data_IF_254676077306
#
_entry.id   IF_254676077306
#
_cell.length_a   1.000
_cell.length_b   1.000
_cell.length_c   1.000
_cell.angle_alpha   90.00
_cell.angle_beta   90.00
_cell.angle_gamma   90.00
#
_symmetry.space_group_name_H-M   'P 1'
#
loop_
_entity.id
_entity.type
_entity.pdbx_description
1 polymer ?
#
# COMPACT_ATOMS: atom_id res chain seq x y z
N UNK A 1 39.75 4.85 -6.96
CA UNK A 1 39.89 4.98 -5.76
C UNK A 1 38.22 4.66 -5.09
N UNK A 2 38.28 3.17 -4.68
CA UNK A 2 37.28 2.98 -3.36
C UNK A 2 37.42 3.84 -2.29
N UNK A 3 35.77 4.25 -2.51
CA UNK A 3 35.32 4.99 -1.73
C UNK A 3 34.58 3.98 -1.09
N UNK A 4 35.23 3.51 0.45
CA UNK A 4 34.85 2.71 1.42
C UNK A 4 33.37 3.59 2.18
N UNK A 5 32.33 2.83 2.05
CA UNK A 5 31.58 3.61 3.09
C UNK A 5 31.66 3.91 4.79
N UNK A 6 32.22 5.00 4.89
CA UNK A 6 32.59 5.15 6.12
C UNK A 6 31.50 5.30 7.12
N UNK A 7 30.84 4.14 7.67
CA UNK A 7 30.21 3.92 8.59
C UNK A 7 30.05 4.96 9.57
N UNK A 8 29.28 5.98 9.91
CA UNK A 8 29.16 6.90 10.90
C UNK A 8 29.10 6.72 12.40
N UNK A 9 29.36 7.59 13.20
CA UNK A 9 29.30 7.30 14.90
C UNK A 9 28.54 6.16 15.29
N UNK A 10 27.22 6.39 14.65
CA UNK A 10 25.93 5.12 14.91
C UNK A 10 26.18 3.92 13.99
N UNK A 11 26.98 3.76 13.37
CA UNK A 11 26.49 2.12 12.61
C UNK A 11 27.05 1.54 14.05
N UNK A 12 26.15 0.05 13.66
CA UNK A 12 26.10 -0.87 14.62
C UNK A 12 27.25 -1.52 14.10
N UNK A 13 28.55 -1.96 15.15
CA UNK A 13 29.43 -2.83 14.96
C UNK A 13 29.86 -4.01 15.61
N UNK A 14 29.40 -4.87 14.85
CA UNK A 14 29.98 -6.49 15.03
C UNK A 14 31.74 -6.67 15.55
N UNK A 15 32.08 -6.61 16.49
CA UNK A 15 33.58 -7.15 16.45
C UNK A 15 34.33 -8.62 16.49
N UNK A 16 33.75 -9.45 17.00
CA UNK A 16 33.77 -10.70 17.04
C UNK A 16 33.59 -12.03 15.84
N UNK A 17 34.08 -12.48 15.09
CA UNK A 17 33.51 -13.68 14.27
C UNK A 17 32.77 -14.47 14.62
N UNK A 18 32.75 -15.24 16.18
CA UNK A 18 32.13 -16.29 16.66
C UNK A 18 31.10 -15.82 17.26
N UNK A 19 30.60 -14.27 17.37
CA UNK A 19 29.60 -13.71 18.30
C UNK A 19 28.78 -13.09 17.27
N UNK A 20 29.73 -12.38 16.22
CA UNK A 20 29.27 -11.82 15.29
C UNK A 20 27.23 -12.19 14.79
N UNK A 21 27.05 -13.31 14.19
CA UNK A 21 25.80 -14.06 13.73
C UNK A 21 24.98 -13.48 14.86
N UNK A 22 25.12 -14.21 16.52
CA UNK A 22 24.29 -13.91 17.83
C UNK A 22 23.87 -13.04 18.00
N UNK A 23 24.96 -11.42 18.15
CA UNK A 23 25.21 -10.39 17.64
C UNK A 23 23.77 -10.08 16.95
N UNK A 24 23.91 -9.85 16.15
CA UNK A 24 22.99 -9.22 14.47
C UNK A 24 21.70 -10.08 14.78
N UNK A 25 21.54 -11.15 14.93
CA UNK A 25 20.22 -12.17 15.42
C UNK A 25 19.72 -10.84 16.44
N UNK A 26 20.17 -11.11 17.37
CA UNK A 26 19.83 -9.95 18.92
C UNK A 26 19.32 -8.63 18.49
N UNK A 27 20.46 -7.97 17.63
CA UNK A 27 19.59 -6.82 17.28
C UNK A 27 18.70 -6.58 16.61
N UNK A 28 18.47 -7.44 15.00
CA UNK A 28 17.42 -7.85 14.43
C UNK A 28 16.53 -7.90 15.37
N UNK A 29 16.38 -8.60 16.46
CA UNK A 29 14.65 -9.44 17.03
C UNK A 29 14.86 -7.65 18.22
N UNK A 30 15.71 -7.17 18.15
CA UNK A 30 15.08 -5.77 18.87
C UNK A 30 15.01 -5.14 18.71
N UNK A 31 15.74 -4.75 17.29
CA UNK A 31 14.61 -4.18 15.93
C UNK A 31 13.05 -4.21 15.58
N UNK A 32 13.09 -5.65 15.36
CA UNK A 32 11.45 -6.09 15.18
C UNK A 32 10.56 -5.74 16.36
N UNK A 33 11.11 -6.05 17.31
CA UNK A 33 10.33 -5.98 18.75
C UNK A 33 9.93 -4.08 18.76
N UNK A 34 11.05 -3.09 18.68
CA UNK A 34 11.14 -1.79 18.33
C UNK A 34 9.59 -0.97 17.64
N UNK A 35 9.91 -1.85 16.00
CA UNK A 35 8.22 -1.94 14.89
C UNK A 35 7.33 -2.67 15.33
N UNK A 36 6.95 -3.26 16.43
CA UNK A 36 5.69 -3.68 17.10
C UNK A 36 5.36 -2.90 17.66
N UNK A 37 6.21 -2.27 18.63
CA UNK A 37 5.76 -1.19 19.72
C UNK A 37 5.65 0.17 18.74
N UNK A 38 5.80 0.61 17.79
CA UNK A 38 5.63 1.73 16.76
C UNK A 38 4.92 1.39 16.48
N UNK A 39 4.34 0.72 15.68
CA UNK A 39 3.18 -0.01 14.98
C UNK A 39 1.55 0.15 15.59
N UNK A 40 2.01 0.30 17.30
CA UNK A 40 0.94 0.29 18.18
C UNK A 40 1.01 1.30 18.90
N UNK A 41 1.99 2.36 18.66
CA UNK A 41 2.27 3.75 19.02
C UNK A 41 1.18 4.17 17.76
N UNK A 42 1.70 3.81 16.41
CA UNK A 42 1.19 4.18 15.04
C UNK A 42 -0.49 4.76 15.00
N UNK A 43 -0.65 3.33 15.34
CA UNK A 43 -2.14 3.05 15.58
C UNK A 43 -3.01 3.61 16.50
N UNK A 44 -2.34 4.25 17.63
CA UNK A 44 -2.92 4.49 18.67
C UNK A 44 -2.99 6.35 18.48
N UNK A 45 -1.40 7.23 17.72
CA UNK A 45 -1.46 8.04 17.19
C UNK A 45 -3.31 8.88 16.65
N UNK A 46 -2.92 10.18 17.15
CA UNK A 46 -4.04 11.45 16.71
C UNK A 46 -3.83 11.59 15.41
N UNK A 47 -2.91 11.35 14.70
CA UNK A 47 -2.93 11.39 13.28
C UNK A 47 -3.44 10.30 12.39
N UNK A 48 -3.24 9.11 12.90
CA UNK A 48 -3.60 7.69 12.48
C UNK A 48 -4.80 7.88 12.73
N UNK A 49 -5.27 8.14 13.37
CA UNK A 49 -7.07 8.14 13.67
C UNK A 49 -7.89 8.94 12.87
N UNK A 50 -7.66 10.43 13.21
CA UNK A 50 -7.60 11.44 11.96
C UNK A 50 -7.39 10.57 10.90
N UNK A 51 -6.89 10.03 10.29
CA UNK A 51 -6.21 9.45 8.96
C UNK A 51 -7.66 8.55 9.00
N UNK A 52 -7.44 7.55 9.16
CA UNK A 52 -9.04 6.70 9.44
C UNK A 52 -10.29 6.82 9.68
N UNK A 53 -10.18 8.22 10.44
CA UNK A 53 -11.75 8.67 9.89
C UNK A 53 -12.64 9.15 8.84
N UNK A 54 -11.08 10.01 8.12
CA UNK A 54 -11.33 10.55 6.90
C UNK A 54 -11.39 8.81 5.94
N UNK A 55 -10.48 8.12 5.56
CA UNK A 55 -10.38 7.32 4.93
C UNK A 55 -12.14 6.69 5.15
N UNK A 56 -12.62 6.36 6.36
CA UNK A 56 -13.92 5.41 6.63
C UNK A 56 -14.97 6.30 5.85
N UNK A 57 -14.92 7.74 5.57
CA UNK A 57 -16.13 8.11 4.76
C UNK A 57 -16.08 7.75 3.52
N UNK A 58 -14.60 7.34 2.87
CA UNK A 58 -14.79 6.82 1.13
C UNK A 58 -15.37 5.85 1.20
N UNK A 59 -15.84 5.56 0.13
CA UNK A 59 -16.63 4.73 -0.24
C UNK A 59 -16.18 3.29 -0.69
N UNK A 60 -16.33 2.48 -0.66
CA UNK A 60 -15.56 1.01 -0.90
C UNK A 60 -16.20 0.71 -2.42
N UNK A 61 -15.55 0.83 -3.15
CA UNK A 61 -16.30 0.72 -4.44
C UNK A 61 -15.83 -0.88 -5.14
N UNK A 62 -16.82 -1.44 -5.57
CA UNK A 62 -16.99 -2.85 -5.74
C UNK A 62 -15.83 -3.08 -7.08
N UNK A 63 -15.45 -4.28 -7.32
CA UNK A 63 -14.49 -4.41 -8.51
C UNK A 63 -15.16 -3.99 -9.50
N UNK A 64 -16.30 -3.78 -9.79
CA UNK A 64 -16.59 -3.30 -11.55
C UNK A 64 -16.84 -2.24 -11.50
N UNK A 65 -16.75 -1.72 -10.55
CA UNK A 65 -16.92 0.52 -10.36
C UNK A 65 -15.15 0.64 -10.46
N UNK A 66 -14.82 -0.19 -9.49
CA UNK A 66 -12.97 -0.07 -9.74
C UNK A 66 -12.21 -0.08 -10.80
N UNK A 67 -12.93 -1.24 -11.69
CA UNK A 67 -12.33 -0.74 -13.11
C UNK A 67 -13.18 0.13 -13.92
N UNK A 68 -13.86 0.67 -13.85
CA UNK A 68 -15.05 1.51 -14.21
C UNK A 68 -14.00 3.50 -14.15
N UNK A 69 -13.52 3.14 -12.50
CA UNK A 69 -12.98 4.22 -12.20
C UNK A 69 -11.41 4.50 -13.06
N UNK A 70 -10.68 3.50 -12.96
CA UNK A 70 -9.32 3.00 -13.53
C UNK A 70 -9.48 3.29 -14.64
N UNK A 71 -10.24 3.10 -15.54
CA UNK A 71 -10.34 2.76 -17.49
C UNK A 71 -11.10 4.66 -17.91
N UNK A 72 -11.37 5.52 -16.58
CA UNK A 72 -11.54 6.64 -16.94
C UNK A 72 -10.52 8.00 -16.09
N UNK A 73 -10.12 7.29 -15.14
CA UNK A 73 -8.99 8.29 -14.62
C UNK A 73 -7.98 7.04 -13.77
N UNK A 74 -6.78 6.69 -15.03
CA UNK A 74 -5.96 6.00 -14.44
C UNK A 74 -5.37 6.20 -12.90
N UNK A 75 -4.78 7.01 -12.99
CA UNK A 75 -4.34 7.78 -11.66
C UNK A 75 -5.04 7.83 -10.49
N UNK A 76 -6.72 8.12 -10.64
CA UNK A 76 -7.63 8.17 -9.64
C UNK A 76 -6.78 7.68 -7.93
N UNK A 77 -7.29 8.11 -6.86
CA UNK A 77 -6.69 7.57 -5.82
C UNK A 77 -7.81 7.54 -4.69
N UNK A 78 -8.39 8.71 -4.54
CA UNK A 78 -10.06 9.17 -3.88
C UNK A 78 -10.67 9.15 -4.61
N UNK A 79 -11.43 8.88 -4.82
CA UNK A 79 -12.80 8.87 -5.41
C UNK A 79 -14.28 9.59 -4.61
N UNK A 80 -15.13 10.08 -4.46
CA UNK A 80 -15.96 10.44 -4.03
C UNK A 80 -17.04 11.14 -4.61
N UNK A 81 -18.38 11.47 -4.47
CA UNK A 81 -19.31 12.02 -4.93
C UNK A 81 -19.10 13.58 -4.93
N UNK A 82 -19.74 14.31 -5.63
CA UNK A 82 -19.91 16.12 -5.71
C UNK A 82 -20.34 16.52 -4.16
N UNK A 83 -21.21 15.74 -3.56
CA UNK A 83 -21.95 16.17 -2.28
C UNK A 83 -21.32 15.85 -1.13
N UNK A 84 -20.79 14.71 -1.48
CA UNK A 84 -19.70 14.22 -0.30
C UNK A 84 -18.16 15.47 -0.44
N UNK A 85 -17.54 15.13 -1.13
CA UNK A 85 -16.28 16.15 -1.30
C UNK A 85 -16.56 17.86 -0.47
N UNK A 86 -18.04 18.07 -0.88
CA UNK A 86 -18.39 19.50 -0.10
C UNK A 86 -18.96 19.75 1.12
N UNK A 87 -19.35 18.08 1.11
CA UNK A 87 -20.10 18.40 2.70
C UNK A 87 -19.26 17.76 4.13
N UNK A 88 -18.22 16.51 2.99
CA UNK A 88 -17.89 15.93 4.03
C UNK A 88 -16.29 16.11 4.18
N UNK A 89 -15.94 16.30 3.06
CA UNK A 89 -14.41 16.66 3.20
C UNK A 89 -13.99 18.31 3.07
N UNK A 90 -14.91 19.20 3.02
CA UNK A 90 -14.54 20.83 2.90
C UNK A 90 -14.06 20.83 1.68
N UNK A 91 -14.55 20.31 0.14
CA UNK A 91 -13.70 20.15 -0.66
C UNK A 91 -14.87 20.50 -1.32
N UNK A 92 -14.40 21.13 -3.05
CA UNK A 92 -14.99 21.50 -4.32
C UNK A 92 -14.21 21.04 -5.36
N UNK A 93 -15.30 19.99 -6.41
CA UNK A 93 -14.49 20.03 -7.87
C UNK A 93 -14.31 21.14 -8.68
N UNK A 94 -13.31 20.95 -9.47
CA UNK A 94 -13.03 22.47 -9.68
C UNK A 94 -13.54 22.49 -10.92
N UNK A 95 -13.84 23.65 -11.56
CA UNK A 95 -14.76 24.02 -13.16
C UNK A 95 -14.16 23.93 -13.94
N UNK A 96 -14.92 22.92 -14.93
CA UNK A 96 -14.14 22.07 -16.07
C UNK A 96 -13.49 20.31 -15.92
N UNK A 97 -13.78 20.04 -14.77
CA UNK A 97 -13.68 18.87 -14.65
C UNK A 97 -14.79 17.48 -15.22
N UNK A 98 -14.52 16.69 -15.86
CA UNK A 98 -15.13 15.54 -16.30
C UNK A 98 -15.18 14.85 -14.90
N UNK A 99 -16.22 14.50 -14.86
CA UNK A 99 -16.73 13.29 -14.08
C UNK A 99 -16.71 11.89 -14.64
N UNK A 100 -16.37 11.45 -13.04
CA UNK A 100 -16.12 9.77 -13.54
C UNK A 100 -17.76 8.93 -13.31
N UNK A 101 -17.81 8.21 -14.61
CA UNK A 101 -19.32 7.52 -14.08
C UNK A 101 -18.82 5.72 -13.81
N UNK A 102 -19.86 5.65 -12.70
CA UNK A 102 -19.79 4.40 -12.01
C UNK A 102 -21.37 4.26 -11.66
N UNK A 103 -21.33 2.83 -11.64
CA UNK A 103 -22.98 2.40 -11.07
C UNK A 103 -23.13 2.76 -9.68
N UNK A 104 -24.41 3.32 -9.50
CA UNK A 104 -24.61 3.14 -7.55
C UNK A 104 -26.01 2.40 -8.00
N UNK A 105 -26.14 1.77 -6.59
CA UNK A 105 -26.90 1.40 -6.31
C UNK A 105 -28.25 1.66 -6.27
N UNK A 106 -29.80 1.77 -6.30
CA UNK A 106 -30.78 2.23 -6.28
C UNK A 106 -31.47 1.36 -5.30
N UNK A 107 -31.20 2.10 -3.60
CA UNK A 107 -32.29 1.02 -2.86
C UNK A 107 -33.22 1.89 -2.51
N UNK A 108 -34.70 1.77 -2.49
CA UNK A 108 -36.29 2.34 -2.14
C UNK A 108 -36.46 1.29 -1.44
N UNK A 109 -37.95 1.31 -1.37
CA UNK A 109 -39.44 0.57 -1.50
C UNK A 109 -39.05 -0.52 -2.51
N UNK A 110 -39.01 -1.73 -2.03
CA UNK A 110 -39.19 -2.90 -3.01
C UNK A 110 -40.61 -3.68 -2.98
N UNK A 111 -41.62 -4.00 -3.93
CA UNK A 111 -42.85 -4.40 -3.47
C UNK A 111 -42.08 -6.09 -3.48
N UNK A 112 -42.69 -6.71 -2.08
CA UNK A 112 -42.51 -8.26 -1.91
C UNK A 112 -42.27 -9.60 -2.54
N UNK A 113 -43.42 -9.20 -3.73
CA UNK A 113 -43.87 -10.24 -4.78
C UNK A 113 -42.72 -9.83 -5.86
N UNK A 114 -42.75 -8.52 -6.84
CA UNK A 114 -42.22 -8.70 -7.98
C UNK A 114 -40.56 -7.83 -8.00
N UNK A 115 -40.32 -7.45 -6.16
CA UNK A 115 -38.88 -6.81 -6.18
C UNK A 115 -38.82 -5.49 -6.96
N UNK A 116 -39.90 -4.90 -7.37
CA UNK A 116 -39.89 -3.73 -8.22
C UNK A 116 -40.01 -2.32 -6.84
N UNK A 117 -39.67 -1.41 -7.53
CA UNK A 117 -39.66 -0.14 -6.84
C UNK A 117 -41.66 0.40 -6.71
N UNK A 118 -42.01 1.06 -6.30
CA UNK A 118 -43.52 1.38 -6.40
C UNK A 118 -44.06 1.77 -7.61
N UNK A 119 -42.70 2.85 -8.39
CA UNK A 119 -43.38 3.01 -9.85
C UNK A 119 -43.39 1.93 -10.82
N UNK A 120 -42.24 0.99 -10.84
CA UNK A 120 -41.93 0.16 -11.74
C UNK A 120 -43.46 -1.36 -11.04
N UNK A 121 -43.71 -1.34 -9.69
CA UNK A 121 -44.77 -2.28 -9.64
C UNK A 121 -45.89 -1.84 -10.41
N UNK A 122 -46.45 -0.35 -10.11
CA UNK A 122 -47.15 -0.31 -11.04
C UNK A 122 -47.66 -0.04 -12.30
N UNK A 123 -46.21 -0.61 -13.11
CA UNK A 123 -46.12 -0.42 -14.57
C UNK A 123 -46.18 -1.91 -14.58
N UNK A 124 -45.92 -2.71 -14.15
CA UNK A 124 -46.02 -4.65 -13.95
C UNK A 124 -47.18 -5.32 -14.04
N UNK A 125 -47.50 -6.38 -14.39
CA UNK A 125 -48.13 -7.13 -14.25
C UNK A 125 -48.40 -7.82 -12.60
N UNK A 126 -47.77 -6.88 -11.71
CA UNK A 126 -47.75 -7.93 -10.50
C UNK A 126 -48.92 -7.00 -9.84
N UNK A 127 -49.70 -7.95 -9.30
CA UNK A 127 -51.26 -7.79 -8.66
C UNK A 127 -50.79 -7.87 -7.14
N UNK A 128 -49.76 -7.58 -6.03
CA UNK A 128 -49.80 -7.50 -5.38
C UNK A 128 -50.00 -6.39 -4.64
N UNK A 129 -51.57 -6.29 -3.29
CA UNK A 129 -51.74 -5.05 -2.65
C UNK A 129 -51.75 -5.74 -1.35
N UNK A 130 -51.53 -6.67 -0.66
CA UNK A 130 -51.42 -6.90 0.56
C UNK A 130 -50.97 -5.85 1.80
N UNK A 131 -50.40 -4.90 1.44
CA UNK A 131 -49.38 -3.81 2.03
C UNK A 131 -49.40 -2.87 1.49
N UNK A 132 -49.31 -1.54 1.62
CA UNK A 132 -49.22 -0.71 1.16
C UNK A 132 -47.56 -0.07 0.78
N UNK A 133 -47.47 0.51 -0.50
CA UNK A 133 -45.77 0.93 -0.74
C UNK A 133 -45.62 1.54 0.48
N UNK A 134 -45.82 2.14 0.92
CA UNK A 134 -45.37 2.76 2.07
C UNK A 134 -44.27 1.89 3.66
N UNK A 135 -45.39 0.92 3.55
CA UNK A 135 -44.79 -0.09 4.30
C UNK A 135 -43.77 -1.23 4.08
N UNK A 136 -43.73 -1.08 2.64
CA UNK A 136 -42.56 -2.17 1.95
C UNK A 136 -41.43 -2.33 2.76
N UNK A 137 -40.56 -3.00 2.90
CA UNK A 137 -38.96 -2.90 3.35
C UNK A 137 -38.29 -2.23 2.60
N UNK A 138 -37.39 -2.05 2.57
CA UNK A 138 -36.06 -0.89 1.46
C UNK A 138 -35.30 -2.48 0.81
N UNK A 139 -35.31 -2.50 -0.53
CA UNK A 139 -34.11 -3.24 -1.33
C UNK A 139 -33.54 -2.65 -2.71
N UNK A 140 -32.94 -3.27 -2.99
CA UNK A 140 -31.84 -2.66 -4.11
C UNK A 140 -32.96 -2.97 -4.97
N UNK A 141 -33.14 -2.17 -5.78
CA UNK A 141 -34.10 -2.46 -6.67
C UNK A 141 -33.71 -1.85 -8.26
N UNK A 142 -32.74 -1.69 -8.30
CA UNK A 142 -31.81 -1.53 -9.85
C UNK A 142 -30.32 -0.48 -9.19
N UNK A 143 -29.55 -0.04 -10.72
CA UNK A 143 -28.40 0.60 -10.71
C UNK A 143 -28.88 1.84 -11.14
N UNK A 144 -27.79 2.98 -11.34
CA UNK A 144 -28.04 4.08 -11.86
C UNK A 144 -26.68 5.11 -12.15
N UNK A 145 -26.21 5.37 -13.31
CA UNK A 145 -24.91 6.05 -13.74
C UNK A 145 -25.18 7.34 -12.40
N UNK A 146 -23.74 7.23 -11.69
CA UNK A 146 -23.70 8.05 -10.49
C UNK A 146 -22.31 9.27 -11.40
N UNK A 147 -22.14 10.78 -10.94
CA UNK A 147 -21.23 10.99 -11.11
C UNK A 147 -19.92 10.97 -10.28
N UNK A 148 -18.90 10.81 -9.60
CA UNK A 148 -17.99 11.03 -8.96
C UNK A 148 -16.53 11.24 -9.74
N UNK A 149 -16.19 12.12 -8.22
CA UNK A 149 -14.50 12.92 -8.70
C UNK A 149 -13.38 11.89 -8.30
N UNK A 150 -12.05 12.24 -8.84
CA UNK A 150 -10.96 12.27 -7.31
C UNK A 150 -10.80 13.32 -6.98
N UNK A 151 -10.00 13.18 -5.94
CA UNK A 151 -9.15 14.02 -5.29
C UNK A 151 -8.87 14.47 -6.04
N UNK A 152 -7.66 14.61 -6.83
CA UNK A 152 -7.02 15.48 -8.18
C UNK A 152 -7.84 16.02 -8.94
N UNK A 153 -9.12 16.16 -8.70
CA UNK A 153 -10.18 16.72 -9.61
C UNK A 153 -10.48 18.13 -8.50
N UNK A 154 -10.74 18.37 -7.02
CA UNK A 154 -10.95 18.94 -6.31
C UNK A 154 -9.98 19.85 -5.52
N UNK A 155 -10.52 21.06 -5.10
CA UNK A 155 -9.55 21.87 -4.36
C UNK A 155 -10.55 22.18 -2.83
N UNK A 156 -9.77 22.38 -2.29
CA UNK A 156 -9.92 22.98 -0.76
C UNK A 156 -9.56 22.14 0.16
N UNK A 157 -9.56 22.20 1.83
CA UNK A 157 -8.74 21.92 2.80
C UNK A 157 -8.14 20.30 2.23
N UNK A 158 -6.92 20.16 2.65
CA UNK A 158 -5.91 19.20 2.39
C UNK A 158 -6.35 17.80 3.60
N UNK A 159 -6.45 16.84 3.01
CA UNK A 159 -6.57 15.58 3.60
C UNK A 159 -5.57 15.44 4.24
N UNK A 160 -5.94 14.43 5.28
CA UNK A 160 -4.92 13.97 6.38
C UNK A 160 -3.92 12.71 5.71
N UNK A 161 -2.88 12.94 5.33
CA UNK A 161 -1.77 12.07 5.26
C UNK A 161 -1.34 11.37 6.03
N UNK A 162 -0.35 10.40 6.03
CA UNK A 162 0.55 9.28 6.95
C UNK A 162 1.68 9.90 6.20
N UNK A 163 2.87 10.30 6.77
CA UNK A 163 4.33 10.88 6.87
C UNK A 163 4.95 9.07 6.54
N UNK A 164 4.83 8.14 5.33
CA UNK A 164 5.44 6.72 5.02
C UNK A 164 6.63 6.97 4.71
N UNK A 165 7.37 8.17 4.16
CA UNK A 165 8.13 8.15 3.36
C UNK A 165 9.52 7.89 4.13
N UNK A 166 10.52 7.38 3.82
CA UNK A 166 12.36 7.23 4.30
C UNK A 166 12.67 8.45 4.28
N UNK A 167 13.19 8.58 5.45
CA UNK A 167 14.29 10.05 5.16
C UNK A 167 15.64 9.79 5.38
N UNK A 168 16.88 10.38 5.10
CA UNK A 168 18.09 9.88 5.16
C UNK A 168 19.19 9.96 4.16
N UNK A 169 20.32 10.07 4.24
CA UNK A 169 21.28 10.02 3.30
C UNK A 169 21.32 8.29 2.51
N UNK A 170 21.13 8.34 1.47
CA UNK A 170 21.10 7.53 0.61
C UNK A 170 22.02 7.47 -0.91
N UNK A 171 22.56 8.49 -1.57
CA UNK A 171 23.10 8.60 -2.17
C UNK A 171 23.96 7.23 -2.74
N UNK A 172 24.78 7.17 -2.22
CA UNK A 172 25.69 6.18 -2.32
C UNK A 172 24.80 4.67 -1.94
N UNK A 173 23.56 4.00 -1.41
CA UNK A 173 23.29 3.12 -0.85
C UNK A 173 22.52 2.93 -2.25
N UNK A 174 21.79 3.89 -3.12
CA UNK A 174 20.64 3.26 -4.20
C UNK A 174 21.40 2.44 -5.28
N UNK A 175 23.05 3.29 -5.42
CA UNK A 175 24.10 2.75 -6.82
C UNK A 175 24.38 0.72 -5.76
N UNK A 176 24.43 0.90 -4.76
CA UNK A 176 25.19 -0.60 -4.31
C UNK A 176 24.01 -1.35 -4.21
N UNK A 177 22.52 -0.72 -4.08
CA UNK A 177 21.25 -1.95 -4.18
C UNK A 177 21.20 -2.05 -5.73
N UNK A 178 21.53 -1.16 -6.47
CA UNK A 178 21.63 -1.77 -8.05
C UNK A 178 22.45 -2.86 -8.36
N UNK A 179 23.83 -2.63 -8.14
CA UNK A 179 24.68 -3.55 -8.10
C UNK A 179 24.45 -4.97 -7.59
N UNK A 180 23.64 -4.94 -6.16
CA UNK A 180 23.53 -6.24 -5.52
C UNK A 180 22.36 -7.35 -6.04
N UNK A 181 21.64 -6.20 -6.65
CA UNK A 181 20.13 -7.11 -7.17
C UNK A 181 21.09 -8.09 -8.69
N UNK A 182 22.05 -7.87 -8.69
CA UNK A 182 22.78 -8.76 -9.83
C UNK A 182 23.20 -10.25 -9.22
N UNK A 183 23.79 -10.28 -8.01
CA UNK A 183 24.08 -11.07 -7.07
C UNK A 183 22.77 -11.88 -6.39
N UNK A 184 21.89 -10.96 -6.42
CA UNK A 184 20.39 -11.24 -5.40
C UNK A 184 19.67 -12.31 -6.81
N UNK A 185 19.90 -12.24 -7.77
CA UNK A 185 19.78 -12.60 -9.26
C UNK A 185 18.21 -11.75 -9.25
N UNK A 186 18.25 -10.63 -9.51
CA UNK A 186 17.26 -9.64 -9.36
C UNK A 186 16.92 -8.75 -10.90
N UNK A 187 15.98 -9.04 -11.86
CA UNK A 187 16.66 -7.96 -12.86
C UNK A 187 16.15 -6.59 -12.24
N UNK A 188 16.75 -5.53 -12.52
CA UNK A 188 16.20 -4.45 -11.46
C UNK A 188 16.39 -2.73 -11.94
N UNK A 189 15.36 -2.31 -12.41
CA UNK A 189 15.20 -0.98 -13.32
C UNK A 189 14.41 0.03 -12.17
N UNK A 190 15.22 1.60 -12.42
CA UNK A 190 14.83 2.35 -11.94
C UNK A 190 13.83 2.87 -13.06
N UNK A 191 12.66 3.19 -13.11
CA UNK A 191 12.44 4.03 -14.17
C UNK A 191 11.71 5.11 -13.98
N UNK A 192 11.83 6.24 -15.22
CA UNK A 192 11.22 7.42 -15.17
C UNK A 192 9.88 8.19 -15.15
N UNK A 193 9.55 8.87 -14.00
CA UNK A 193 7.97 9.24 -13.61
C UNK A 193 7.19 8.98 -14.40
N UNK A 194 8.14 10.13 -15.53
CA UNK A 194 7.10 10.10 -16.92
C UNK A 194 7.06 8.91 -17.66
N UNK A 195 7.34 8.00 -17.32
CA UNK A 195 7.19 6.35 -18.17
C UNK A 195 6.51 5.39 -17.24
N UNK A 196 6.64 6.05 -16.08
CA UNK A 196 5.79 4.91 -15.07
C UNK A 196 4.40 4.29 -15.20
N UNK A 197 4.22 3.18 -15.46
CA UNK A 197 2.70 2.74 -15.87
C UNK A 197 2.27 2.12 -14.95
N UNK A 198 2.31 2.09 -13.58
CA UNK A 198 1.59 1.89 -12.60
C UNK A 198 0.95 2.37 -11.45
N UNK A 199 0.50 3.63 -11.76
CA UNK A 199 -0.06 4.28 -10.71
C UNK A 199 0.53 4.60 -9.47
N UNK A 200 -0.01 4.97 -9.28
CA UNK A 200 0.59 5.36 -7.49
C UNK A 200 1.38 4.61 -6.70
N UNK A 201 1.59 2.92 -7.13
CA UNK A 201 2.61 2.15 -6.41
C UNK A 201 3.84 2.93 -6.54
N UNK A 202 4.93 3.28 -5.56
CA UNK A 202 6.38 3.09 -5.60
C UNK A 202 7.17 2.02 -6.42
N UNK A 203 7.05 1.43 -6.06
CA UNK A 203 7.84 0.07 -6.82
C UNK A 203 6.77 -0.65 -7.28
N UNK A 204 7.15 -2.14 -7.89
CA UNK A 204 6.60 -3.36 -8.55
C UNK A 204 7.29 -4.34 -8.49
N UNK A 205 7.16 -5.42 -7.94
CA UNK A 205 8.30 -6.73 -8.40
C UNK A 205 6.91 -7.51 -9.40
N UNK A 206 7.43 -8.21 -10.19
CA UNK A 206 6.79 -8.74 -11.46
C UNK A 206 7.10 -10.40 -11.36
N UNK A 207 6.37 -10.75 -11.14
CA UNK A 207 6.55 -12.63 -11.95
C UNK A 207 6.65 -13.07 -13.36
N UNK A 208 8.05 -13.37 -14.06
CA UNK A 208 7.35 -13.86 -15.13
C UNK A 208 6.69 -15.04 -15.56
N UNK A 209 5.34 -15.12 -15.50
CA UNK A 209 5.17 -16.51 -15.22
C UNK A 209 5.22 -17.27 -16.76
N UNK A 210 5.91 -17.34 -17.33
CA UNK A 210 6.13 -18.12 -18.56
C UNK A 210 7.85 -18.62 -18.73
N UNK A 211 8.51 -19.38 -17.82
CA UNK A 211 9.82 -20.02 -18.01
C UNK A 211 10.72 -19.23 -17.03
N UNK A 212 11.17 -20.06 -16.39
CA UNK A 212 12.70 -19.82 -15.62
C UNK A 212 13.36 -18.68 -15.94
N UNK A 213 12.44 -17.31 -15.26
CA UNK A 213 13.27 -16.03 -15.21
C UNK A 213 13.50 -15.73 -14.09
N UNK A 214 14.21 -14.97 -13.95
CA UNK A 214 14.11 -13.81 -12.51
C UNK A 214 13.36 -13.18 -12.27
N UNK A 215 12.91 -12.63 -11.04
CA UNK A 215 12.23 -11.90 -10.52
C UNK A 215 12.25 -10.43 -11.77
N UNK A 216 11.35 -9.37 -11.73
CA UNK A 216 11.70 -8.13 -11.99
C UNK A 216 11.41 -6.85 -11.09
N UNK A 217 12.52 -6.31 -10.68
CA UNK A 217 11.98 -5.08 -9.91
C UNK A 217 11.67 -3.91 -10.78
N UNK A 218 10.62 -3.40 -10.34
CA UNK A 218 10.76 -1.73 -11.25
C UNK A 218 10.70 -0.70 -9.80
N UNK A 219 11.30 0.36 -9.88
CA UNK A 219 10.81 1.20 -8.85
C UNK A 219 10.86 2.84 -9.52
N UNK A 220 9.97 3.66 -9.14
CA UNK A 220 9.45 4.79 -9.46
C UNK A 220 10.67 5.62 -9.23
N UNK A 221 11.17 6.69 -10.34
CA UNK A 221 12.55 6.97 -9.94
C UNK A 221 11.87 8.76 -9.17
N UNK A 222 12.74 9.10 -8.35
CA UNK A 222 12.20 10.18 -7.34
C UNK A 222 13.61 10.78 -6.95
N UNK A 223 13.11 11.84 -6.29
CA UNK A 223 14.04 12.70 -5.80
C UNK A 223 14.63 12.54 -4.64
N UNK A 224 13.92 11.56 -3.80
CA UNK A 224 14.19 11.23 -2.27
C UNK A 224 14.64 9.93 -2.49
N UNK A 225 16.28 9.79 -1.84
CA UNK A 225 16.51 8.81 -2.76
C UNK A 225 16.42 7.67 -1.71
N UNK A 226 16.49 8.19 -0.58
CA UNK A 226 16.01 7.44 0.93
C UNK A 226 14.74 6.46 0.76
N UNK A 227 13.64 7.19 0.35
CA UNK A 227 12.61 6.42 0.06
C UNK A 227 12.83 5.66 -1.45
N UNK A 228 13.56 5.81 -2.35
CA UNK A 228 13.94 4.78 -3.30
C UNK A 228 14.44 3.88 -3.07
N UNK A 229 15.21 3.70 -2.20
CA UNK A 229 16.08 3.06 -1.21
C UNK A 229 15.94 2.08 -0.73
N UNK A 230 14.71 2.32 0.48
CA UNK A 230 13.43 1.24 0.97
C UNK A 230 12.67 0.77 0.01
N UNK A 231 12.30 1.27 -0.93
CA UNK A 231 11.07 0.92 -1.86
C UNK A 231 12.10 -0.60 -2.54
N UNK A 232 13.36 0.12 -3.36
CA UNK A 232 13.98 -0.88 -3.74
C UNK A 232 14.16 -2.72 -2.88
N UNK A 233 14.55 -2.26 -1.29
CA UNK A 233 14.39 -3.18 -0.56
C UNK A 233 13.49 -3.88 -0.47
N UNK A 234 12.14 -2.95 -0.13
CA UNK A 234 10.91 -3.80 -0.30
C UNK A 234 10.48 -4.38 -1.62
N UNK A 235 10.47 -4.38 -2.52
CA UNK A 235 10.58 -4.92 -3.68
C UNK A 235 11.72 -6.33 -4.00
N UNK A 236 12.76 -6.18 -3.51
CA UNK A 236 13.78 -6.92 -3.19
C UNK A 236 12.76 -8.05 -2.69
N UNK A 237 12.57 -8.06 -1.25
CA UNK A 237 11.89 -8.66 -0.27
C UNK A 237 10.76 -9.76 -0.86
N UNK A 238 9.82 -9.00 -1.50
CA UNK A 238 9.15 -9.91 -2.40
C UNK A 238 9.59 -10.77 -3.52
N UNK A 239 10.74 -10.09 -4.35
CA UNK A 239 11.58 -11.30 -4.96
C UNK A 239 12.60 -12.58 -4.32
N UNK A 240 12.95 -11.93 -3.23
CA UNK A 240 13.48 -13.07 -2.26
C UNK A 240 12.38 -13.83 -1.66
N UNK A 241 11.47 -13.54 -1.03
CA UNK A 241 10.69 -14.23 -0.10
C UNK A 241 9.65 -15.02 -0.62
N UNK A 242 8.65 -14.56 -2.09
CA UNK A 242 7.44 -14.94 -2.42
C UNK A 242 7.76 -14.96 -3.72
N UNK A 243 8.71 -14.98 -4.22
CA UNK A 243 8.72 -15.80 -6.15
C UNK A 243 8.71 -17.27 -6.05
N UNK A 244 8.57 -17.74 -5.19
CA UNK A 244 8.52 -19.47 -5.58
C UNK A 244 7.49 -20.27 -4.77
N UNK A 245 6.19 -20.32 -5.35
CA UNK A 245 5.18 -20.21 -4.34
C UNK A 245 3.47 -20.76 -4.92
N UNK A 246 3.82 -22.34 -4.69
CA UNK A 246 2.81 -23.46 -4.16
C UNK A 246 2.29 -22.98 -2.96
N UNK A 247 2.49 -22.27 -1.91
CA UNK A 247 2.27 -21.48 -0.93
C UNK A 247 2.49 -20.28 -0.34
N UNK A 248 2.10 -19.28 -1.18
CA UNK A 248 2.13 -18.11 -1.50
C UNK A 248 0.91 -17.69 -0.08
N UNK A 249 1.91 -16.63 1.49
CA UNK A 249 0.75 -16.12 2.57
C UNK A 249 -0.03 -15.28 1.60
N UNK A 250 -1.01 -15.01 2.13
CA UNK A 250 -2.43 -13.87 1.97
C UNK A 250 -1.58 -12.66 1.73
N UNK A 251 -2.03 -12.00 1.01
CA UNK A 251 -1.17 -10.53 0.13
C UNK A 251 -0.70 -9.86 1.37
N UNK A 252 -1.56 -9.32 2.32
CA UNK A 252 -1.06 -8.45 3.58
C UNK A 252 -0.14 -9.38 4.29
N UNK A 253 -0.25 -10.52 4.65
CA UNK A 253 1.18 -10.87 5.12
C UNK A 253 2.33 -10.46 4.14
N UNK A 254 2.47 -10.41 3.58
CA UNK A 254 3.80 -10.74 2.26
C UNK A 254 4.10 -9.03 2.51
N UNK A 255 2.70 -8.19 2.14
CA UNK A 255 3.43 -7.00 2.60
C UNK A 255 4.23 -6.67 3.67
N UNK A 256 3.58 -6.73 4.53
CA UNK A 256 4.19 -6.63 6.36
C UNK A 256 5.32 -7.19 6.66
N UNK A 257 5.81 -8.55 5.97
CA UNK A 257 7.16 -9.55 5.66
C UNK A 257 8.23 -8.28 4.86
N UNK A 258 7.50 -8.01 4.04
CA UNK A 258 8.51 -6.84 2.66
C UNK A 258 8.83 -5.84 3.34
N UNK A 259 7.58 -5.21 3.83
CA UNK A 259 8.29 -3.89 4.58
C UNK A 259 9.28 -3.95 5.97
N UNK A 260 9.19 -5.21 6.56
CA UNK A 260 10.10 -5.07 8.07
C UNK A 260 11.34 -5.69 7.41
N UNK A 261 11.10 -6.02 6.29
CA UNK A 261 12.83 -6.52 6.18
C UNK A 261 13.36 -4.57 5.23
N UNK A 262 12.41 -4.10 4.66
CA UNK A 262 12.69 -2.37 4.34
C UNK A 262 13.15 -1.80 5.51
N UNK A 263 12.38 -2.21 6.35
CA UNK A 263 12.76 -1.22 7.89
C UNK A 263 13.83 -1.72 8.44
N UNK A 264 14.49 -2.91 8.86
CA UNK A 264 15.43 -3.41 8.93
C UNK A 264 16.95 -3.41 8.13
N UNK A 265 16.80 -3.25 6.91
CA UNK A 265 17.85 -2.89 6.21
C UNK A 265 18.11 -1.06 5.94
N UNK A 266 16.70 0.01 5.97
CA UNK A 266 16.81 0.59 6.15
C UNK A 266 17.63 1.36 7.46
N UNK A 267 17.12 0.79 8.39
CA UNK A 267 17.92 1.13 10.17
C UNK A 267 19.34 0.75 9.70
N UNK A 268 19.56 -0.34 9.05
CA UNK A 268 20.91 -0.44 9.20
C UNK A 268 21.74 0.18 8.27
N UNK A 269 21.78 1.44 7.33
CA UNK A 269 21.98 2.16 6.52
C UNK A 269 21.84 3.63 7.33
N UNK A 270 20.79 3.40 8.56
CA UNK A 270 20.78 4.69 9.13
C UNK A 270 19.99 5.74 8.20
N UNK A 271 19.01 5.21 7.38
CA UNK A 271 17.81 5.98 7.62
C UNK A 271 16.62 5.77 8.33
N UNK A 272 16.32 6.84 8.06
CA UNK A 272 14.97 6.85 9.22
C UNK A 272 13.66 6.47 8.54
N UNK A 273 13.21 5.17 9.23
CA UNK A 273 12.19 4.61 8.09
C UNK A 273 11.11 4.44 9.43
N UNK A 274 10.85 5.33 10.09
CA UNK A 274 9.78 5.50 10.74
C UNK A 274 8.21 5.30 10.45
N UNK A 275 8.36 6.07 8.87
CA UNK A 275 7.35 5.71 8.25
C UNK A 275 6.68 4.66 7.99
N UNK A 276 7.24 3.14 8.12
CA UNK A 276 6.70 1.95 7.94
C UNK A 276 5.98 1.81 9.05
N UNK A 277 6.13 2.13 10.55
CA UNK A 277 4.79 1.86 11.70
C UNK A 277 3.76 2.44 10.83
N UNK A 278 3.74 3.70 10.52
CA UNK A 278 2.42 4.27 9.82
C UNK A 278 1.56 2.82 8.48
N UNK A 279 3.19 2.07 7.77
CA UNK A 279 2.40 2.11 6.59
C UNK A 279 1.56 0.38 7.07
N UNK A 280 2.30 -0.22 7.81
CA UNK A 280 2.12 -1.61 8.57
C UNK A 280 0.79 -1.10 9.66
N UNK A 281 0.24 -0.20 10.05
CA UNK A 281 -0.44 0.32 11.02
C UNK A 281 -1.89 1.01 9.87
N UNK A 282 -1.48 0.78 8.76
CA UNK A 282 -2.44 0.77 7.74
C UNK A 282 -3.07 -0.50 7.17
N UNK A 283 -2.32 -1.43 7.29
CA UNK A 283 -3.32 -2.89 7.04
C UNK A 283 -3.86 -3.43 7.81
N UNK A 284 -5.02 -3.06 7.91
CA UNK A 284 -6.23 -3.23 9.23
C UNK A 284 -6.06 -4.48 9.70
N UNK A 285 -5.80 -6.02 8.97
CA UNK A 285 -6.20 -7.47 9.00
C UNK A 285 -4.81 -8.30 10.06
N UNK A 286 -3.68 -7.58 10.23
CA UNK A 286 -2.49 -8.53 10.62
C UNK A 286 -1.88 -7.60 11.80
N UNK A 287 -1.88 -8.22 12.94
CA UNK A 287 -1.64 -8.14 14.48
C UNK A 287 0.14 -8.04 14.49
N UNK A 288 0.41 -7.29 15.09
CA UNK A 288 2.28 -7.56 14.95
C UNK A 288 2.33 -8.68 16.09
N UNK A 289 1.84 -9.07 16.03
CA UNK A 289 1.70 -10.88 16.50
C UNK A 289 2.17 -11.69 14.57
N UNK A 290 1.30 -11.25 13.76
CA UNK A 290 2.07 -11.64 12.51
C UNK A 290 3.71 -11.96 12.34
N UNK A 291 4.22 -10.77 12.71
CA UNK A 291 5.77 -10.14 12.04
C UNK A 291 6.55 -10.91 13.08
N UNK A 292 6.24 -11.19 14.71
CA UNK A 292 7.01 -12.05 15.07
C UNK A 292 7.07 -13.82 14.70
N UNK A 293 5.79 -14.28 14.27
CA UNK A 293 5.84 -15.76 13.51
C UNK A 293 6.61 -15.48 12.20
N UNK A 294 7.07 -14.65 12.20
CA UNK A 294 7.74 -14.40 10.71
C UNK A 294 9.39 -13.83 10.71
N UNK A 295 9.78 -13.59 11.77
CA UNK A 295 10.91 -12.81 12.41
C UNK A 295 12.28 -13.98 11.49
N UNK A 296 12.32 -15.24 11.57
CA UNK A 296 13.16 -16.06 11.02
C UNK A 296 13.57 -15.74 9.20
N UNK A 297 12.56 -15.69 8.81
CA UNK A 297 12.66 -15.19 7.26
C UNK A 297 12.94 -14.03 7.03
N UNK A 298 12.25 -12.83 7.59
CA UNK A 298 12.47 -11.53 7.98
C UNK A 298 13.74 -11.05 7.75
N UNK A 299 14.52 -11.96 8.88
CA UNK A 299 15.77 -11.62 9.19
C UNK A 299 17.07 -12.46 7.97
N UNK A 300 16.55 -13.47 8.35
CA UNK A 300 17.44 -13.77 6.87
C UNK A 300 17.41 -13.32 5.53
N UNK A 301 16.66 -12.88 5.43
CA UNK A 301 16.02 -11.62 3.68
C UNK A 301 16.86 -10.30 4.27
N UNK A 302 16.80 -9.77 5.43
CA UNK A 302 17.18 -8.21 5.35
C UNK A 302 19.02 -8.59 5.47
N UNK A 303 19.36 -9.75 6.48
CA UNK A 303 20.60 -10.11 6.17
C UNK A 303 21.47 -10.27 4.93
N UNK A 304 20.84 -11.32 3.99
CA UNK A 304 21.26 -11.42 2.53
C UNK A 304 21.58 -10.49 2.13
N UNK A 305 20.35 -9.19 1.66
CA UNK A 305 20.40 -8.18 1.11
C UNK A 305 21.79 -7.49 1.61
N UNK A 306 21.64 -7.07 2.90
CA UNK A 306 22.67 -6.03 3.63
C UNK A 306 23.95 -6.73 3.55
N UNK A 307 24.16 -8.24 3.50
CA UNK A 307 25.44 -8.76 3.42
C UNK A 307 26.00 -8.30 1.76
N UNK A 308 24.90 -8.80 1.12
CA UNK A 308 25.05 -8.51 -0.29
C UNK A 308 25.55 -7.08 -0.92
N UNK A 309 24.53 -5.79 -0.16
CA UNK A 309 25.28 -4.59 -0.43
C UNK A 309 26.84 -3.84 0.16
N UNK A 310 27.22 -4.77 1.06
CA UNK A 310 28.35 -4.74 2.06
C UNK A 310 29.24 -5.42 1.77
N UNK A 311 29.41 -6.35 0.80
CA UNK A 311 30.39 -6.79 0.06
C UNK A 311 30.47 -6.61 -1.48
N UNK A 312 29.18 -5.80 -2.20
CA UNK A 312 29.74 -5.03 -3.47
C UNK A 312 30.34 -4.07 -3.86
#
# INVERSE_FOLDING_TARGET
>A
MQSMLTASETSVSFEETDTRNNEMHSTIEDWIDELVVDVDEAKASQQFQEWLDVQSRFHDYSHRNTLLIKLQCPEATRVAGYNTWRNEFDRHVQEGEQAIWIWAPIITKQCPECENSPSYHEQSDCDYDETSPEEWSKGLVGFKPTAVFDVSQTEGEPLPELETEAAGDADDLVPALLHAATTLDIDVRVVDAAEWEHGDAKGVCKHRTLHEGQPVVEAKARSNQADLAVTLVHEYAHALLHFDGDNEPERAKREVEAEAVAYIVGRYFNLDTSGSAFYLAAWQDDDAESIQERLGRISSTAQEIIDTVVEG
#
